data_IF_480641362559
#
_entry.id   IF_480641362559
#
_cell.length_a   1.000
_cell.length_b   1.000
_cell.length_c   1.000
_cell.angle_alpha   90.00
_cell.angle_beta   90.00
_cell.angle_gamma   90.00
#
_symmetry.space_group_name_H-M   'P 1'
#
loop_
_entity.id
_entity.type
_entity.pdbx_description
1 polymer ?
#
# COMPACT_ATOMS: atom_id res chain seq x y z
N UNK A 1 12.14 15.39 9.71
CA UNK A 1 11.15 15.57 11.53
C UNK A 1 9.93 14.90 10.69
N UNK A 2 9.64 13.98 10.87
CA UNK A 2 8.25 13.18 10.75
C UNK A 2 6.98 13.31 11.56
N UNK A 3 5.64 13.46 11.26
CA UNK A 3 4.72 13.63 12.28
C UNK A 3 5.04 13.43 13.55
N UNK A 4 3.65 13.96 14.41
CA UNK A 4 3.80 13.59 15.96
C UNK A 4 3.78 11.97 16.31
N UNK A 5 3.13 11.49 15.60
CA UNK A 5 3.29 10.04 15.68
C UNK A 5 4.37 9.45 15.89
N UNK A 6 5.13 9.72 14.55
CA UNK A 6 6.51 9.47 14.61
C UNK A 6 7.76 10.33 15.39
N UNK A 7 7.07 11.53 16.00
CA UNK A 7 8.11 12.04 17.05
C UNK A 7 7.72 11.57 18.74
N UNK A 8 6.41 10.87 18.79
CA UNK A 8 6.16 10.47 20.07
C UNK A 8 7.00 9.41 20.54
N UNK A 9 7.10 8.76 19.07
CA UNK A 9 7.97 7.53 19.20
C UNK A 9 9.59 7.39 19.10
N UNK A 10 10.00 8.29 18.61
CA UNK A 10 11.66 8.29 18.35
C UNK A 10 12.48 9.77 19.73
N UNK A 11 12.20 9.01 20.87
CA UNK A 11 13.04 9.35 21.99
C UNK A 11 14.27 8.62 22.30
N UNK A 12 14.26 7.52 22.06
CA UNK A 12 15.03 5.98 22.73
C UNK A 12 16.18 5.69 22.61
N UNK A 13 16.19 5.98 20.64
CA UNK A 13 16.96 5.05 19.93
C UNK A 13 17.90 5.79 18.87
N UNK A 14 17.94 6.89 18.98
CA UNK A 14 18.96 7.57 18.48
C UNK A 14 20.26 7.83 18.89
N UNK A 15 21.05 7.62 19.51
CA UNK A 15 22.01 8.12 20.43
C UNK A 15 23.35 6.59 20.33
N UNK A 16 23.30 5.44 19.69
CA UNK A 16 24.22 4.76 19.21
C UNK A 16 24.50 4.02 18.12
N UNK A 17 25.13 4.23 17.41
CA UNK A 17 26.10 4.14 16.51
C UNK A 17 25.24 4.57 15.08
N UNK A 18 25.67 5.79 14.44
CA UNK A 18 26.17 6.49 13.78
C UNK A 18 27.83 5.94 12.90
N UNK A 19 28.45 5.48 12.46
CA UNK A 19 29.40 5.04 11.75
C UNK A 19 29.03 5.75 10.19
N UNK A 20 29.74 6.61 9.66
CA UNK A 20 29.39 7.46 8.70
C UNK A 20 29.96 6.51 7.33
N UNK A 21 28.91 6.11 6.32
CA UNK A 21 29.72 5.73 5.07
C UNK A 21 28.40 5.95 4.02
N UNK A 22 29.11 7.07 3.24
CA UNK A 22 28.05 7.70 2.22
C UNK A 22 28.62 6.60 0.86
N UNK A 23 27.74 5.77 0.50
CA UNK A 23 27.33 5.37 -1.11
C UNK A 23 25.93 6.21 -1.63
N UNK A 24 25.80 7.33 -2.24
CA UNK A 24 24.71 7.81 -2.94
C UNK A 24 24.53 6.37 -4.71
N UNK A 25 23.90 5.60 -4.32
CA UNK A 25 23.94 5.15 -5.94
C UNK A 25 22.69 5.34 -5.62
N UNK A 26 22.32 6.20 -7.27
CA UNK A 26 21.47 6.71 -7.94
C UNK A 26 20.35 5.65 -8.45
N UNK A 27 19.41 5.00 -7.79
CA UNK A 27 18.31 3.96 -8.65
C UNK A 27 17.83 5.26 -9.68
N UNK A 28 18.26 4.80 -10.73
CA UNK A 28 17.42 4.88 -12.17
C UNK A 28 16.07 4.57 -11.90
N UNK A 29 15.05 5.39 -12.06
CA UNK A 29 13.71 4.91 -12.17
C UNK A 29 13.07 3.84 -13.23
N UNK A 30 13.58 2.72 -13.01
CA UNK A 30 12.85 2.04 -14.39
C UNK A 30 11.18 1.73 -14.26
N UNK A 31 10.60 2.18 -15.50
CA UNK A 31 9.22 2.12 -15.10
C UNK A 31 9.07 0.64 -14.75
N UNK A 32 8.53 0.22 -13.92
CA UNK A 32 7.74 -0.91 -13.45
C UNK A 32 6.48 -1.17 -14.99
N UNK A 33 6.86 -2.53 -15.54
CA UNK A 33 6.01 -2.76 -16.59
C UNK A 33 4.33 -3.21 -16.15
N UNK A 34 4.03 -2.57 -16.92
CA UNK A 34 2.07 -2.82 -16.08
C UNK A 34 1.90 -4.19 -17.13
N UNK A 35 2.66 -5.31 -16.71
CA UNK A 35 2.24 -6.59 -17.74
C UNK A 35 0.69 -6.93 -16.43
N UNK A 36 0.41 -8.46 -16.87
CA UNK A 36 -0.80 -9.52 -16.88
C UNK A 36 -2.19 -8.27 -16.01
N UNK A 37 -1.62 -7.63 -15.40
CA UNK A 37 -2.44 -6.76 -14.01
C UNK A 37 -4.08 -5.96 -14.74
N UNK A 38 -3.13 -5.09 -15.66
CA UNK A 38 -4.11 -3.95 -16.62
C UNK A 38 -5.46 -4.90 -17.65
N UNK A 39 -4.96 -6.17 -17.18
CA UNK A 39 -6.24 -7.51 -18.33
C UNK A 39 -7.14 -7.97 -17.63
N UNK A 40 -6.51 -8.52 -16.17
CA UNK A 40 -7.41 -8.99 -15.22
C UNK A 40 -8.68 -7.97 -14.80
N UNK A 41 -8.72 -6.25 -14.52
CA UNK A 41 -9.45 -5.57 -14.12
C UNK A 41 -10.22 -4.58 -14.88
N UNK A 42 -11.41 -5.92 -15.10
CA UNK A 42 -12.18 -5.55 -15.71
C UNK A 42 -12.99 -4.33 -14.52
N UNK A 43 -13.99 -3.07 -14.92
CA UNK A 43 -14.51 -2.37 -14.04
C UNK A 43 -15.63 -2.81 -13.04
N UNK A 44 -15.29 -2.79 -12.03
CA UNK A 44 -15.97 -2.97 -10.90
C UNK A 44 -16.06 -2.99 -9.73
N UNK A 45 -16.31 -1.47 -9.03
CA UNK A 45 -16.31 -0.72 -8.06
C UNK A 45 -17.50 -1.87 -7.11
N UNK A 46 -17.45 -2.18 -5.96
CA UNK A 46 -18.32 -2.60 -4.88
C UNK A 46 -18.94 -1.33 -4.34
N UNK A 47 -19.69 -0.68 -4.38
CA UNK A 47 -20.40 0.39 -3.68
C UNK A 47 -20.55 0.60 -2.54
N UNK A 48 -20.24 1.60 -1.42
CA UNK A 48 -21.08 2.14 0.08
C UNK A 48 -20.13 3.17 -0.43
N UNK A 49 -21.00 4.31 0.78
CA UNK A 49 -21.79 5.53 0.16
C UNK A 49 -20.30 6.61 -0.23
N UNK A 50 -20.29 6.77 -0.99
CA UNK A 50 -19.54 8.40 -1.73
C UNK A 50 -20.35 9.77 -1.14
N UNK A 51 -19.34 10.29 -0.19
CA UNK A 51 -19.71 11.42 -0.09
C UNK A 51 -19.03 12.13 -1.19
N UNK A 52 -19.49 12.72 -2.04
CA UNK A 52 -19.03 13.95 -3.08
C UNK A 52 -18.25 14.70 -3.07
N UNK A 53 -16.59 14.58 -2.78
CA UNK A 53 -16.33 15.64 -3.08
C UNK A 53 -15.65 15.85 -5.05
N UNK A 54 -15.05 16.94 -5.30
CA UNK A 54 -15.56 16.94 -7.19
C UNK A 54 -14.82 16.05 -7.79
N UNK A 55 -13.87 15.83 -8.91
CA UNK A 55 -13.18 15.69 -9.36
C UNK A 55 -11.80 16.49 -10.03
N UNK A 56 -10.78 16.57 -9.56
CA UNK A 56 -9.42 17.32 -10.04
C UNK A 56 -9.05 16.57 -10.90
N UNK A 57 -9.17 17.71 -12.23
CA UNK A 57 -8.45 16.63 -13.42
C UNK A 57 -7.09 16.14 -13.36
N UNK A 58 -6.78 14.63 -13.17
CA UNK A 58 -5.38 14.17 -13.46
C UNK A 58 -5.29 12.95 -12.05
N UNK A 59 -6.34 13.32 -11.06
CA UNK A 59 -6.19 12.28 -9.85
C UNK A 59 -7.21 11.12 -9.94
N UNK A 60 -6.98 9.88 -9.78
CA UNK A 60 -8.35 8.75 -9.90
C UNK A 60 -7.91 8.28 -8.45
N UNK A 61 -8.69 8.16 -7.46
CA UNK A 61 -8.91 7.46 -6.05
C UNK A 61 -8.45 5.97 -6.32
N UNK A 62 -7.56 5.31 -5.58
CA UNK A 62 -6.96 4.14 -5.85
C UNK A 62 -7.41 3.91 -3.64
N UNK A 63 -8.46 3.97 -2.78
CA UNK A 63 -8.37 3.77 -1.77
C UNK A 63 -7.72 1.90 -1.25
N UNK A 64 -6.81 1.88 -0.71
CA UNK A 64 -6.64 0.16 -0.67
C UNK A 64 -5.94 0.65 1.10
N UNK A 65 -6.49 -0.72 1.66
CA UNK A 65 -5.97 -1.03 3.27
C UNK A 65 -4.67 -2.35 3.25
N UNK A 66 -4.18 -1.68 3.92
CA UNK A 66 -2.66 -2.86 4.20
C UNK A 66 -2.57 -3.32 5.81
N UNK A 67 -1.56 -3.81 6.25
CA UNK A 67 -1.13 -3.97 7.59
C UNK A 67 -0.01 -3.77 7.24
N UNK A 68 0.76 -2.88 8.32
CA UNK A 68 2.41 -2.72 8.50
C UNK A 68 3.43 -3.23 9.49
N UNK A 69 4.27 -3.45 10.01
CA UNK A 69 4.76 -2.96 11.18
C UNK A 69 5.02 -1.55 11.53
N UNK A 70 4.47 -1.12 12.36
CA UNK A 70 4.74 0.64 12.47
C UNK A 70 5.19 0.23 14.43
N UNK A 71 6.75 0.85 14.80
CA UNK A 71 7.80 0.58 15.62
C UNK A 71 7.19 -0.64 16.64
N UNK A 72 7.00 -1.70 16.24
CA UNK A 72 7.49 -3.10 16.49
C UNK A 72 5.49 -2.84 17.23
N UNK A 73 4.47 -2.48 16.31
CA UNK A 73 3.01 -2.66 16.76
C UNK A 73 2.59 -2.74 15.39
N UNK A 74 1.48 -3.57 15.32
CA UNK A 74 0.50 -3.86 14.13
C UNK A 74 0.12 -2.39 13.97
N UNK A 75 0.23 -1.91 12.81
CA UNK A 75 -0.46 -0.61 12.45
C UNK A 75 -1.30 -1.05 10.95
N UNK A 76 -2.43 -0.32 11.14
CA UNK A 76 -3.49 -0.39 10.41
C UNK A 76 -3.80 0.46 9.12
N UNK A 77 -3.19 0.22 7.72
CA UNK A 77 -3.37 1.67 7.13
C UNK A 77 -4.40 1.62 6.24
N UNK A 78 -4.70 2.62 5.58
CA UNK A 78 -6.24 3.25 4.67
C UNK A 78 -5.56 4.31 3.80
N UNK A 79 -5.17 3.92 2.51
CA UNK A 79 -4.41 5.06 1.70
C UNK A 79 -4.98 5.05 0.53
N UNK A 80 -4.83 6.42 0.18
CA UNK A 80 -5.23 6.40 -1.43
C UNK A 80 -3.70 6.11 -2.26
N UNK A 81 -3.39 5.20 -3.08
CA UNK A 81 -2.57 4.66 -3.56
C UNK A 81 -2.23 5.66 -5.20
N UNK A 82 -3.87 6.03 -5.56
CA UNK A 82 -3.88 6.73 -6.85
C UNK A 82 -3.08 8.42 -6.97
N UNK A 83 -2.70 8.69 -5.72
CA UNK A 83 -2.05 10.21 -5.46
C UNK A 83 -0.66 9.80 -6.17
N UNK A 84 0.16 8.41 -6.17
CA UNK A 84 1.38 8.29 -6.05
C UNK A 84 1.38 9.49 -7.88
N UNK A 85 0.45 9.00 -8.68
CA UNK A 85 0.70 9.66 -10.04
C UNK A 85 0.83 11.19 -10.22
N UNK A 86 -0.03 11.99 -9.49
CA UNK A 86 0.17 13.19 -9.06
C UNK A 86 0.61 13.79 -8.26
N UNK A 87 1.51 13.31 -7.00
CA UNK A 87 2.11 13.89 -5.61
C UNK A 87 3.33 13.43 -6.23
N UNK A 88 4.11 14.90 -6.03
CA UNK A 88 3.96 15.94 -5.07
C UNK A 88 3.00 17.28 -5.55
N UNK A 89 2.36 17.20 -4.62
CA UNK A 89 1.61 18.71 -5.49
C UNK A 89 2.40 20.14 -4.72
N UNK A 90 2.43 20.72 -5.92
CA UNK A 90 3.02 22.52 -5.52
C UNK A 90 2.20 23.19 -4.55
N UNK A 91 0.94 23.00 -4.64
CA UNK A 91 0.15 23.41 -4.31
C UNK A 91 -0.45 22.87 -2.69
N UNK A 92 0.08 22.20 -2.25
CA UNK A 92 0.18 21.09 -1.16
C UNK A 92 0.96 21.33 -0.37
N UNK A 93 2.03 22.28 0.00
CA UNK A 93 3.81 22.05 0.53
C UNK A 93 3.58 21.45 1.92
N UNK A 94 2.29 21.20 2.61
CA UNK A 94 1.96 20.77 4.50
C UNK A 94 1.59 19.76 4.16
N UNK A 95 2.18 18.95 5.06
CA UNK A 95 1.07 17.40 5.91
C UNK A 95 0.64 18.23 7.46
N UNK A 96 -0.44 18.16 7.49
CA UNK A 96 -1.62 17.99 8.31
C UNK A 96 -1.57 16.77 8.56
N UNK A 97 -1.89 16.23 10.22
CA UNK A 97 -2.50 15.12 11.03
C UNK A 97 -3.21 15.62 12.02
N UNK A 98 -4.46 14.71 12.32
CA UNK A 98 -5.55 14.73 13.53
C UNK A 98 -4.76 13.08 14.49
N UNK A 99 -4.89 13.29 14.94
CA UNK A 99 -4.32 12.01 15.74
C UNK A 99 -5.84 11.72 17.24
N UNK A 100 -6.49 10.71 16.83
CA UNK A 100 -7.61 9.99 17.66
C UNK A 100 -7.16 9.12 19.04
N UNK A 101 -7.46 9.61 20.25
CA UNK A 101 -7.25 8.25 20.71
C UNK A 101 -8.20 7.46 21.11
N UNK A 102 -8.37 6.09 20.67
CA UNK A 102 -9.18 5.52 21.00
C UNK A 102 -9.60 5.10 22.42
N UNK A 103 -10.98 5.09 22.72
CA UNK A 103 -11.32 4.66 24.56
C UNK A 103 -11.26 3.06 24.59
N UNK A 104 -11.56 2.70 23.80
CA UNK A 104 -11.79 0.67 24.26
C UNK A 104 -10.80 -0.17 22.62
N UNK A 105 -9.34 0.59 22.26
CA UNK A 105 -8.72 -0.14 21.48
C UNK A 105 -8.59 -1.73 21.77
N UNK A 106 -8.42 -2.25 20.89
CA UNK A 106 -8.30 -4.29 20.60
C UNK A 106 -7.21 -4.00 21.21
N UNK A 107 -6.37 -5.59 21.93
CA UNK A 107 -5.33 -6.20 22.72
C UNK A 107 -3.85 -5.38 21.65
N UNK A 108 -4.44 -5.46 19.94
CA UNK A 108 -3.60 -5.27 18.85
C UNK A 108 -2.93 -4.00 18.96
N UNK A 109 -3.81 -3.01 19.73
CA UNK A 109 -3.39 -1.34 19.45
C UNK A 109 -4.72 -1.29 18.21
N UNK A 110 -5.71 -2.18 17.37
CA UNK A 110 -6.32 -1.61 16.42
C UNK A 110 -7.87 -1.07 16.88
N UNK A 111 -8.75 -0.71 15.93
CA UNK A 111 -10.00 -0.41 16.29
C UNK A 111 -10.84 -1.91 17.52
N UNK A 112 -11.75 -1.32 17.97
CA UNK A 112 -12.60 -2.11 18.71
C UNK A 112 -13.93 -2.44 17.38
N UNK A 113 -14.86 -3.54 17.44
CA UNK A 113 -15.84 -3.51 16.69
C UNK A 113 -16.71 -2.52 17.43
N UNK A 114 -16.81 -2.47 18.77
CA UNK A 114 -17.66 -1.13 19.39
C UNK A 114 -17.44 0.32 19.00
N UNK A 115 -16.38 0.67 18.74
CA UNK A 115 -15.73 2.29 18.58
C UNK A 115 -15.65 2.35 17.11
N UNK A 116 -15.66 1.14 16.14
CA UNK A 116 -15.24 0.99 14.75
C UNK A 116 -16.39 2.48 13.72
N UNK A 117 -17.41 2.44 14.39
CA UNK A 117 -18.96 2.99 13.64
C UNK A 117 -18.13 4.43 13.82
N UNK A 118 -18.46 4.81 15.27
CA UNK A 118 -17.92 6.43 15.79
C UNK A 118 -16.22 6.72 15.47
N UNK A 119 -15.63 5.73 14.95
CA UNK A 119 -14.19 6.39 14.99
C UNK A 119 -14.13 7.12 13.28
N UNK A 120 -15.23 6.19 12.38
CA UNK A 120 -15.34 6.11 11.16
C UNK A 120 -16.63 8.24 11.07
N UNK A 121 -17.38 7.85 12.10
CA UNK A 121 -18.24 9.14 11.44
C UNK A 121 -17.43 10.32 11.94
N UNK A 122 -16.55 10.16 13.19
CA UNK A 122 -15.16 11.63 13.61
C UNK A 122 -14.67 11.55 12.33
N UNK A 123 -13.82 10.65 11.38
CA UNK A 123 -13.43 10.61 10.45
C UNK A 123 -14.28 11.37 9.32
N UNK A 124 -15.22 10.70 8.74
CA UNK A 124 -15.95 11.35 7.99
C UNK A 124 -16.15 12.98 7.90
N UNK A 125 -16.50 13.36 9.64
CA UNK A 125 -17.10 14.95 10.17
C UNK A 125 -15.26 15.35 9.19
N UNK A 126 -14.48 15.08 10.17
CA UNK A 126 -12.85 15.79 9.82
C UNK A 126 -13.05 16.03 8.56
N UNK A 127 -12.44 15.04 7.59
CA UNK A 127 -12.79 14.82 5.83
C UNK A 127 -13.36 15.76 5.22
N UNK A 128 -14.31 15.49 5.35
CA UNK A 128 -15.43 16.74 5.22
C UNK A 128 -15.50 18.34 5.50
N UNK A 129 -14.96 18.65 6.89
CA UNK A 129 -14.88 19.65 6.99
C UNK A 129 -13.98 20.53 6.70
N UNK A 130 -12.69 19.68 6.76
CA UNK A 130 -11.19 20.20 6.45
C UNK A 130 -11.36 20.57 4.76
N UNK A 131 -11.52 19.80 4.17
CA UNK A 131 -11.58 19.60 2.70
C UNK A 131 -12.41 20.63 2.06
N UNK A 132 -13.38 21.08 2.77
CA UNK A 132 -14.60 21.78 2.28
C UNK A 132 -13.85 23.43 2.64
N UNK A 133 -13.54 23.39 4.06
CA UNK A 133 -12.68 24.53 4.18
C UNK A 133 -11.35 24.85 4.09
N UNK A 134 -10.39 24.43 3.63
CA UNK A 134 -9.14 24.58 3.55
C UNK A 134 -8.87 24.10 1.83
N UNK A 135 -7.74 24.63 1.43
CA UNK A 135 -6.85 23.66 -0.10
C UNK A 135 -6.48 22.67 0.51
N UNK A 136 -7.01 21.22 0.87
CA UNK A 136 -6.45 20.29 1.27
C UNK A 136 -6.75 19.43 0.67
N UNK A 137 -6.17 17.68 0.87
CA UNK A 137 -6.49 16.32 0.65
C UNK A 137 -6.03 15.62 1.33
N UNK A 138 -7.19 14.47 1.89
CA UNK A 138 -7.18 13.67 2.63
C UNK A 138 -6.71 12.78 2.16
N UNK A 139 -5.27 11.94 2.53
CA UNK A 139 -4.27 11.10 1.38
C UNK A 139 -4.25 9.62 2.55
N UNK A 140 -4.64 9.87 3.61
CA UNK A 140 -4.77 8.23 4.51
C UNK A 140 -5.33 8.36 5.89
N UNK A 141 -5.42 7.11 6.42
CA UNK A 141 -5.22 7.32 7.98
C UNK A 141 -4.49 5.63 8.47
N UNK A 142 -3.57 5.90 8.94
CA UNK A 142 -3.15 4.49 9.49
C UNK A 142 -3.75 4.62 11.66
N UNK A 143 -4.45 3.47 11.71
CA UNK A 143 -4.47 3.02 12.79
C UNK A 143 -3.83 2.34 13.54
N UNK A 144 -3.07 2.30 14.95
CA UNK A 144 -2.00 1.99 15.64
C UNK A 144 -2.02 2.20 17.06
N UNK A 145 -1.82 1.32 17.83
CA UNK A 145 -1.01 1.68 19.37
C UNK A 145 -2.48 2.27 19.74
N UNK A 146 -3.55 2.15 19.65
CA UNK A 146 -4.59 3.07 20.32
C UNK A 146 -4.99 3.82 20.07
N UNK A 147 -4.17 4.74 19.03
CA UNK A 147 -4.30 6.19 18.27
C UNK A 147 -4.95 5.44 16.87
N UNK A 148 -5.72 6.53 16.51
CA UNK A 148 -6.01 6.66 15.03
C UNK A 148 -5.91 7.65 14.19
N UNK A 149 -4.49 8.27 13.32
CA UNK A 149 -3.97 9.62 12.95
C UNK A 149 -4.30 9.41 11.48
N UNK A 150 -5.37 10.80 11.29
CA UNK A 150 -5.71 10.93 10.08
C UNK A 150 -4.49 12.06 9.19
N UNK A 151 -4.02 11.73 7.54
CA UNK A 151 -3.46 12.47 7.43
C UNK A 151 -3.89 13.19 6.48
N UNK A 152 -3.61 14.64 5.89
CA UNK A 152 -3.77 15.38 4.95
C UNK A 152 -2.78 16.59 4.49
N UNK A 153 -2.63 16.94 2.99
CA UNK A 153 -1.98 17.83 2.54
C UNK A 153 -2.35 18.71 2.11
N UNK A 154 -1.87 20.21 2.77
CA UNK A 154 -2.54 21.41 2.75
C UNK A 154 -1.92 22.49 2.10
N UNK A 155 -2.55 23.42 1.35
CA UNK A 155 -1.73 24.59 0.62
C UNK A 155 -1.51 25.41 1.77
N UNK A 156 -1.93 26.19 2.51
CA UNK A 156 -1.86 26.64 4.02
C UNK A 156 -2.23 26.04 4.98
N UNK A 157 -1.71 26.45 6.00
CA UNK A 157 -2.12 26.41 7.55
C UNK A 157 -2.88 27.07 8.24
N UNK A 158 -3.54 27.82 7.90
CA UNK A 158 -4.37 29.12 8.79
C UNK A 158 -5.32 28.53 8.92
N UNK A 159 -5.61 28.31 10.46
CA UNK A 159 -6.94 28.31 10.92
C UNK A 159 -7.24 26.95 10.30
N UNK A 160 -6.53 25.80 10.53
CA UNK A 160 -6.72 24.07 10.19
C UNK A 160 -7.06 23.74 12.13
N UNK A 161 -6.33 24.13 12.71
CA UNK A 161 -6.66 23.93 14.13
C UNK A 161 -7.86 24.46 14.71
N UNK A 162 -8.53 25.88 14.25
CA UNK A 162 -9.81 26.04 14.76
C UNK A 162 -10.76 24.69 14.10
N UNK A 163 -10.42 24.50 12.82
CA UNK A 163 -11.38 23.91 12.09
C UNK A 163 -11.59 22.39 12.46
N UNK A 164 -10.11 21.65 13.15
CA UNK A 164 -10.42 20.45 13.90
C UNK A 164 -11.27 20.57 15.02
N UNK A 165 -10.75 21.90 15.92
CA UNK A 165 -11.55 21.74 17.44
C UNK A 165 -13.08 22.05 16.88
N UNK A 166 -13.77 22.63 16.01
CA UNK A 166 -14.87 22.69 15.59
C UNK A 166 -15.38 21.41 15.86
N UNK A 167 -14.99 20.46 14.91
CA UNK A 167 -15.87 18.94 14.58
C UNK A 167 -15.34 18.42 16.11
N UNK A 168 -14.81 18.85 16.95
CA UNK A 168 -14.33 17.60 17.85
C UNK A 168 -15.23 18.02 19.02
N UNK A 169 -15.85 18.98 19.06
CA UNK A 169 -16.90 19.60 19.87
C UNK A 169 -17.84 18.89 19.77
N UNK A 170 -18.01 18.03 18.78
CA UNK A 170 -19.45 17.53 18.93
C UNK A 170 -19.08 15.55 19.19
N UNK A 171 -17.85 15.43 19.51
CA UNK A 171 -17.28 14.43 19.64
C UNK A 171 -16.53 14.32 21.63
N UNK A 172 -17.22 14.94 22.37
CA UNK A 172 -16.45 15.06 23.60
C UNK A 172 -15.66 14.02 24.73
N UNK A 173 -16.09 13.03 24.13
CA UNK A 173 -15.40 11.83 24.77
C UNK A 173 -14.10 11.74 24.18
N UNK A 174 -13.68 12.14 22.79
CA UNK A 174 -12.50 11.50 21.97
C UNK A 174 -11.68 12.68 22.93
N UNK A 175 -10.34 12.09 23.55
CA UNK A 175 -9.26 13.18 23.22
C UNK A 175 -8.45 12.83 21.62
N UNK A 176 -7.71 14.20 21.45
CA UNK A 176 -7.37 14.51 20.15
C UNK A 176 -6.35 15.10 20.46
N UNK A 177 -5.21 15.39 19.47
CA UNK A 177 -4.35 15.81 19.22
C UNK A 177 -3.92 16.18 17.82
N UNK A 178 -3.52 17.66 17.45
CA UNK A 178 -3.08 17.74 15.78
C UNK A 178 -2.02 18.28 15.63
N UNK A 179 -1.20 18.39 14.56
CA UNK A 179 -0.19 19.23 13.71
C UNK A 179 -0.30 19.45 12.35
N UNK A 180 1.51 20.14 12.25
CA UNK A 180 1.45 20.54 10.53
C UNK A 180 2.88 20.24 10.75
N UNK A 181 3.41 20.37 9.42
CA UNK A 181 4.83 20.28 8.91
C UNK A 181 4.79 20.75 7.43
N UNK A 182 5.86 21.36 6.81
CA UNK A 182 6.61 21.41 5.99
C UNK A 182 6.79 20.27 5.04
N UNK A 183 6.30 19.79 4.18
CA UNK A 183 6.49 18.41 3.42
C UNK A 183 6.22 18.60 2.13
N UNK A 184 7.33 19.67 1.58
CA UNK A 184 6.82 19.58 -0.44
C UNK A 184 7.44 18.08 -1.32
N UNK A 185 7.98 17.54 -0.85
CA UNK A 185 8.61 16.55 -1.14
C UNK A 185 7.58 15.50 -1.31
N UNK A 186 6.32 15.46 0.19
CA UNK A 186 5.53 14.20 0.34
C UNK A 186 6.16 13.42 0.94
N UNK A 187 7.22 13.54 1.61
CA UNK A 187 7.87 12.39 2.14
C UNK A 187 6.83 11.56 3.33
N UNK A 188 6.04 12.20 3.96
CA UNK A 188 4.26 11.70 5.08
C UNK A 188 3.92 10.83 4.07
N UNK A 189 3.75 11.05 2.55
CA UNK A 189 2.88 10.07 2.17
C UNK A 189 3.63 8.92 1.47
N UNK A 190 5.20 9.38 0.67
CA UNK A 190 5.97 8.35 0.19
C UNK A 190 6.29 7.41 0.84
N UNK A 191 7.15 7.61 2.17
CA UNK A 191 7.92 6.92 2.72
C UNK A 191 7.34 6.38 4.08
N UNK A 192 6.20 6.82 3.91
CA UNK A 192 5.55 6.41 5.68
C UNK A 192 4.09 5.70 5.53
N UNK A 193 2.86 6.23 4.18
CA UNK A 193 1.98 5.95 4.04
C UNK A 193 1.41 5.01 2.91
N UNK A 194 2.31 5.39 2.18
CA UNK A 194 2.42 4.33 0.72
C UNK A 194 2.94 2.96 1.10
N UNK A 195 2.24 2.05 0.59
CA UNK A 195 3.29 0.47 0.76
C UNK A 195 4.19 0.50 0.07
N UNK A 196 5.60 -0.55 0.95
CA UNK A 196 6.61 -0.52 0.20
C UNK A 196 6.86 -1.79 -0.56
N UNK A 197 7.20 -1.89 -1.42
CA UNK A 197 6.64 -2.89 -3.19
C UNK A 197 6.71 -4.11 -2.53
N UNK A 198 7.50 -4.86 -1.17
CA UNK A 198 7.01 -5.93 -0.82
C UNK A 198 5.48 -5.82 -0.68
N UNK A 199 5.42 -4.94 0.43
CA UNK A 199 3.37 -4.99 0.68
C UNK A 199 2.58 -4.66 -0.61
N UNK A 200 3.11 -3.94 -1.46
CA UNK A 200 2.35 -3.44 -2.90
C UNK A 200 2.21 -4.91 -3.21
N UNK A 201 2.82 -6.32 -3.25
CA UNK A 201 2.80 -7.43 -3.53
C UNK A 201 1.71 -7.62 -2.96
N UNK A 202 1.99 -7.72 -1.61
CA UNK A 202 0.95 -8.51 -0.81
C UNK A 202 -0.48 -8.23 -1.04
N UNK A 203 -0.49 -6.50 -1.49
CA UNK A 203 -2.02 -6.27 -2.04
C UNK A 203 -2.39 -6.50 -3.10
N UNK A 204 -1.63 -6.51 -4.36
CA UNK A 204 -2.09 -7.32 -5.55
C UNK A 204 -2.55 -8.72 -5.64
N UNK A 205 -1.69 -9.74 -4.82
CA UNK A 205 -2.06 -11.07 -4.76
C UNK A 205 -3.68 -10.93 -3.63
N UNK A 206 -4.14 -10.50 -2.69
CA UNK A 206 -4.91 -9.80 -2.21
C UNK A 206 -6.12 -10.14 -2.91
N UNK A 207 -5.94 -8.57 -3.81
CA UNK A 207 -7.22 -8.26 -5.11
C UNK A 207 -7.42 -9.23 -6.11
N UNK A 208 -6.19 -10.96 -6.32
CA UNK A 208 -6.59 -11.33 -7.04
C UNK A 208 -7.37 -12.55 -6.04
N UNK A 209 -7.62 -12.87 -5.18
CA UNK A 209 -7.96 -14.13 -4.32
C UNK A 209 -9.27 -13.16 -4.33
N UNK A 210 -9.25 -11.63 -4.24
CA UNK A 210 -11.09 -11.44 -3.83
C UNK A 210 -11.68 -11.23 -5.27
N UNK A 211 -10.84 -11.67 -6.40
CA UNK A 211 -11.63 -11.46 -7.67
C UNK A 211 -12.14 -13.47 -7.74
N UNK A 212 -11.29 -14.36 -7.28
CA UNK A 212 -11.26 -15.56 -7.19
C UNK A 212 -13.23 -16.04 -6.27
N UNK A 213 -12.68 -15.46 -4.97
CA UNK A 213 -13.96 -15.32 -4.19
C UNK A 213 -15.29 -14.78 -4.78
N UNK A 214 -15.20 -13.22 -5.60
CA UNK A 214 -15.92 -12.76 -6.11
C UNK A 214 -16.92 -13.96 -7.52
N UNK A 215 -16.14 -14.65 -8.13
CA UNK A 215 -16.06 -15.61 -9.23
C UNK A 215 -16.56 -17.08 -8.22
N UNK A 216 -17.06 -17.02 -7.00
CA UNK A 216 -17.41 -17.89 -6.46
C UNK A 216 -16.91 -19.02 -5.79
N UNK A 217 -15.08 -19.03 -6.12
CA UNK A 217 -14.21 -19.91 -5.66
C UNK A 217 -14.27 -19.77 -3.93
N UNK A 218 -13.92 -20.79 -3.52
CA UNK A 218 -14.04 -21.46 -2.01
C UNK A 218 -12.35 -21.11 -1.09
N UNK A 219 -11.65 -21.01 -1.80
CA UNK A 219 -9.90 -21.25 -2.17
C UNK A 219 -9.63 -22.27 -1.16
N UNK A 220 -10.66 -23.52 -1.13
CA UNK A 220 -9.49 -24.12 -0.01
C UNK A 220 -9.45 -25.57 -0.78
N UNK A 221 -9.31 -25.60 -2.66
CA UNK A 221 -8.80 -26.46 -2.93
C UNK A 221 -7.18 -25.76 -3.78
N UNK A 222 -6.48 -26.73 -3.46
CA UNK A 222 -5.10 -26.80 -4.33
C UNK A 222 -4.94 -26.84 -5.50
N UNK A 223 -4.46 -26.37 -6.34
CA UNK A 223 -5.12 -26.33 -8.09
C UNK A 223 -3.41 -25.86 -8.35
N UNK A 224 -3.63 -25.74 -9.77
CA UNK A 224 -2.37 -24.80 -11.01
C UNK A 224 -2.31 -23.55 -10.75
N UNK A 225 -0.96 -22.80 -10.26
CA UNK A 225 -0.86 -21.86 -10.17
C UNK A 225 0.42 -21.10 -11.34
N UNK A 226 0.33 -20.56 -11.73
CA UNK A 226 1.18 -19.62 -12.96
C UNK A 226 1.90 -18.58 -12.70
N UNK A 227 3.04 -18.48 -13.15
CA UNK A 227 3.62 -17.27 -12.87
C UNK A 227 4.51 -17.02 -14.70
N UNK A 228 4.26 -15.20 -14.59
CA UNK A 228 4.97 -15.07 -15.36
C UNK A 228 6.02 -14.19 -15.16
N UNK A 229 7.29 -14.28 -15.48
CA UNK A 229 8.36 -13.87 -15.23
C UNK A 229 9.44 -13.43 -16.39
N UNK A 230 9.77 -12.55 -16.79
CA UNK A 230 10.44 -11.18 -17.35
C UNK A 230 12.19 -11.04 -17.32
N UNK A 231 13.11 -10.98 -18.27
CA UNK A 231 14.46 -11.33 -17.92
C UNK A 231 15.16 -10.07 -19.50
N UNK A 232 16.25 -9.46 -19.07
CA UNK A 232 16.77 -9.06 -19.91
C UNK A 232 17.92 -9.41 -21.01
N UNK A 233 18.29 -10.99 -20.33
CA UNK A 233 19.39 -11.84 -20.89
C UNK A 233 18.97 -13.31 -20.51
N UNK A 234 19.10 -14.13 -21.44
CA UNK A 234 19.02 -15.63 -21.19
C UNK A 234 19.50 -16.21 -20.27
N UNK A 235 21.27 -15.62 -19.98
CA UNK A 235 21.48 -16.27 -18.66
C UNK A 235 21.18 -15.62 -17.37
N UNK A 236 20.09 -14.40 -17.46
CA UNK A 236 19.44 -14.12 -15.79
C UNK A 236 18.67 -15.60 -15.68
N UNK A 237 17.56 -15.47 -16.69
CA UNK A 237 16.68 -16.66 -16.62
C UNK A 237 17.19 -17.79 -16.30
N UNK A 238 17.92 -18.44 -17.51
CA UNK A 238 18.40 -19.37 -16.54
C UNK A 238 19.11 -19.78 -14.88
N UNK A 239 19.81 -18.79 -14.52
CA UNK A 239 20.41 -18.26 -13.20
C UNK A 239 18.88 -18.12 -12.14
N UNK A 240 17.72 -17.37 -12.80
CA UNK A 240 16.75 -17.67 -11.82
C UNK A 240 16.46 -19.48 -11.35
N UNK A 241 15.93 -19.85 -12.72
CA UNK A 241 15.85 -21.17 -13.11
C UNK A 241 16.58 -22.37 -12.32
N UNK A 242 18.05 -22.23 -12.14
CA UNK A 242 19.02 -22.82 -10.99
C UNK A 242 18.27 -22.44 -9.64
N UNK A 243 18.04 -21.35 -9.26
CA UNK A 243 17.88 -21.02 -7.79
C UNK A 243 16.04 -21.96 -7.54
N UNK A 244 15.50 -21.68 -8.27
CA UNK A 244 13.94 -22.57 -7.86
C UNK A 244 14.24 -24.22 -8.25
N UNK A 245 15.18 -25.08 -9.02
CA UNK A 245 14.92 -26.08 -9.79
C UNK A 245 15.02 -27.07 -7.99
N UNK A 246 15.08 -26.89 -7.11
CA UNK A 246 14.11 -27.55 -6.08
C UNK A 246 13.19 -27.59 -5.54
N UNK A 247 12.27 -26.49 -6.04
CA UNK A 247 11.01 -25.78 -5.35
C UNK A 247 9.56 -26.35 -5.81
N UNK A 248 10.00 -27.53 -7.17
CA UNK A 248 9.02 -28.17 -7.94
C UNK A 248 8.30 -27.78 -8.77
N UNK A 249 8.59 -26.93 -9.68
CA UNK A 249 8.08 -26.07 -10.05
C UNK A 249 8.48 -26.31 -11.62
N UNK A 250 7.14 -26.51 -12.30
CA UNK A 250 7.13 -27.07 -13.65
C UNK A 250 6.88 -25.66 -14.76
N UNK A 251 8.17 -26.04 -15.60
CA UNK A 251 8.31 -25.11 -17.18
C UNK A 251 7.05 -25.43 -17.94
N UNK A 252 6.34 -24.43 -18.23
CA UNK A 252 5.31 -24.33 -19.09
C UNK A 252 6.08 -23.58 -20.50
N UNK A 253 6.81 -22.42 -20.36
CA UNK A 253 7.35 -22.29 -21.64
C UNK A 253 9.07 -21.23 -21.48
N UNK A 254 9.37 -20.91 -22.07
CA UNK A 254 10.71 -20.17 -22.09
C UNK A 254 10.90 -19.61 -23.57
N UNK A 255 10.09 -18.29 -23.87
CA UNK A 255 10.09 -17.73 -25.04
C UNK A 255 11.26 -16.45 -24.88
N UNK A 256 11.64 -16.44 -26.12
CA UNK A 256 12.49 -14.82 -26.57
C UNK A 256 11.90 -14.22 -27.56
N UNK A 257 11.69 -12.74 -27.36
CA UNK A 257 11.71 -11.54 -28.64
C UNK A 257 12.70 -10.86 -28.44
N UNK A 258 13.19 -10.46 -29.24
CA UNK A 258 13.76 -8.55 -29.38
C UNK A 258 12.98 -7.51 -29.30
N UNK A 259 11.69 -7.77 -29.72
CA UNK A 259 10.99 -6.55 -30.23
C UNK A 259 9.90 -6.12 -28.80
N UNK A 260 10.17 -7.36 -27.65
CA UNK A 260 9.52 -6.99 -26.46
C UNK A 260 10.03 -5.65 -25.62
N UNK A 261 11.08 -5.54 -26.01
CA UNK A 261 12.09 -4.61 -25.44
C UNK A 261 12.88 -4.72 -24.48
N UNK A 262 13.05 -4.12 -23.42
CA UNK A 262 14.62 -4.71 -22.56
C UNK A 262 14.14 -5.91 -21.57
N UNK A 263 13.09 -6.27 -21.38
CA UNK A 263 13.03 -7.65 -21.06
C UNK A 263 12.49 -8.29 -22.10
N UNK A 264 13.21 -8.95 -23.00
CA UNK A 264 12.98 -9.93 -24.11
C UNK A 264 13.03 -11.42 -23.55
N UNK A 265 13.26 -11.59 -22.67
CA UNK A 265 13.38 -13.21 -22.31
C UNK A 265 12.34 -13.24 -21.48
N UNK A 266 11.37 -14.47 -21.98
CA UNK A 266 9.93 -14.70 -20.62
C UNK A 266 10.06 -16.42 -20.46
N UNK A 267 9.71 -16.33 -18.82
CA UNK A 267 9.90 -17.64 -18.33
C UNK A 267 8.36 -17.77 -17.96
N UNK A 268 7.18 -18.86 -18.00
CA UNK A 268 6.42 -18.99 -17.61
C UNK A 268 6.55 -20.54 -17.00
N UNK A 269 6.06 -20.80 -15.59
CA UNK A 269 6.14 -21.66 -14.65
C UNK A 269 4.64 -22.34 -13.85
N UNK A 270 4.82 -23.07 -13.27
CA UNK A 270 3.84 -23.59 -12.17
C UNK A 270 3.87 -24.60 -12.01
N UNK A 271 3.15 -24.27 -10.35
CA UNK A 271 3.38 -24.96 -9.44
C UNK A 271 1.81 -25.57 -9.09
N UNK A 272 1.30 -26.42 -8.08
CA UNK A 272 0.14 -26.85 -7.61
C UNK A 272 0.05 -26.33 -6.54
N UNK A 273 -0.52 -25.21 -5.69
CA UNK A 273 -0.15 -24.34 -4.36
C UNK A 273 -2.14 -24.52 -4.00
N UNK A 274 -1.92 -24.00 -3.12
CA UNK A 274 -3.18 -23.16 -2.32
C UNK A 274 -3.45 -21.79 -2.40
N UNK A 275 -4.47 -21.57 -2.66
CA UNK A 275 -4.69 -19.97 -2.85
C UNK A 275 -5.23 -19.02 -1.80
N UNK A 276 -4.68 -19.25 -0.84
CA UNK A 276 -5.70 -18.52 0.52
C UNK A 276 -4.07 -17.52 0.75
N UNK A 277 -4.37 -16.53 1.63
CA UNK A 277 -3.23 -15.04 1.51
C UNK A 277 -2.25 -15.48 1.82
N UNK A 278 -2.18 -16.50 3.14
CA UNK A 278 -0.61 -16.53 3.35
C UNK A 278 -0.01 -17.32 2.54
N UNK A 279 -0.34 -18.33 2.09
CA UNK A 279 0.22 -19.34 0.62
C UNK A 279 0.38 -18.69 0.03
N UNK A 280 -0.27 -18.08 -0.82
CA UNK A 280 0.07 -16.68 -2.16
C UNK A 280 1.46 -15.77 -1.62
N UNK A 281 1.25 -15.14 -0.55
CA UNK A 281 2.50 -14.13 -0.08
C UNK A 281 3.54 -15.06 0.26
N UNK A 282 3.50 -16.70 0.53
CA UNK A 282 4.80 -16.79 0.82
C UNK A 282 5.52 -17.16 -0.82
N UNK A 283 4.66 -17.76 -1.79
CA UNK A 283 5.73 -18.22 -2.77
C UNK A 283 5.61 -16.94 -4.00
N UNK A 284 4.66 -15.99 -3.73
CA UNK A 284 4.45 -15.07 -5.05
C UNK A 284 6.12 -14.02 -4.85
N UNK A 285 5.95 -13.67 -2.99
CA UNK A 285 7.04 -13.05 -2.56
C UNK A 285 8.31 -13.16 -2.94
N UNK A 286 8.30 -14.61 -2.44
CA UNK A 286 9.48 -15.52 -3.15
C UNK A 286 9.91 -15.05 -4.35
N UNK A 287 9.35 -15.30 -5.07
CA UNK A 287 9.50 -15.31 -6.33
C UNK A 287 10.03 -14.20 -7.26
N UNK A 288 8.49 -13.09 -6.87
CA UNK A 288 8.84 -11.78 -6.91
C UNK A 288 10.58 -10.94 -6.32
N UNK A 289 10.84 -11.47 -4.85
CA UNK A 289 12.42 -11.12 -4.68
C UNK A 289 13.77 -11.62 -5.43
N UNK A 290 13.32 -13.14 -5.82
CA UNK A 290 14.38 -13.93 -6.20
C UNK A 290 14.55 -13.11 -7.94
N UNK A 291 13.22 -13.06 -8.51
CA UNK A 291 13.42 -12.26 -9.24
C UNK A 291 14.24 -10.49 -9.67
N UNK A 292 14.06 -9.99 -8.67
CA UNK A 292 14.68 -8.77 -8.82
C UNK A 292 15.86 -8.57 -8.37
N UNK A 293 16.41 -9.75 -7.40
CA UNK A 293 17.74 -9.83 -7.00
C UNK A 293 18.67 -10.10 -8.42
N UNK A 294 17.82 -10.88 -9.36
CA UNK A 294 18.89 -11.23 -10.71
C UNK A 294 18.19 -10.08 -11.85
N UNK A 295 17.44 -8.92 -11.15
CA UNK A 295 17.42 -7.83 -12.49
C UNK A 295 16.39 -8.45 -13.28
N UNK A 296 15.33 -8.94 -12.88
CA UNK A 296 14.27 -9.65 -13.66
C UNK A 296 12.90 -8.73 -13.09
N UNK A 297 11.94 -8.88 -14.09
CA UNK A 297 10.37 -8.49 -13.65
C UNK A 297 9.63 -9.34 -13.53
N UNK A 298 8.95 -9.94 -12.38
CA UNK A 298 8.12 -10.92 -12.15
C UNK A 298 6.65 -9.94 -12.30
N UNK A 299 6.22 -10.12 -13.28
CA UNK A 299 4.80 -9.71 -14.13
C UNK A 299 3.37 -10.41 -13.18
N UNK A 300 3.71 -10.88 -12.61
CA UNK A 300 2.23 -11.69 -11.77
C UNK A 300 2.16 -13.46 -11.78
N UNK A 301 0.98 -13.81 -11.45
CA UNK A 301 0.30 -15.03 -10.95
C UNK A 301 -0.93 -15.27 -11.68
N UNK A 302 -1.75 -16.34 -11.92
CA UNK A 302 -2.83 -16.60 -12.31
C UNK A 302 -3.25 -17.93 -11.91
N UNK A 303 -4.52 -18.23 -11.96
CA UNK A 303 -5.11 -19.65 -11.57
C UNK A 303 -6.64 -19.57 -12.08
N UNK A 304 -7.28 -20.49 -11.73
CA UNK A 304 -8.56 -20.66 -12.17
C UNK A 304 -9.45 -20.34 -11.23
N UNK A 305 -10.61 -20.39 -11.60
CA UNK A 305 -11.41 -20.30 -10.23
C UNK A 305 -12.28 -21.84 -10.78
N UNK A 306 -12.06 -22.12 -8.99
CA UNK A 306 -12.79 -23.88 -8.55
C UNK A 306 -13.68 -23.19 -8.13
N UNK A 307 -14.81 -23.68 -8.83
CA UNK A 307 -16.08 -24.15 -8.15
C UNK A 307 -16.19 -25.98 -6.97
N UNK A 308 -17.24 -25.50 -6.26
CA UNK A 308 -17.42 -26.62 -5.71
C UNK A 308 -18.84 -27.88 -6.31
#
# INVERSE_FOLDING_TARGET
>A
MLPASVERHNIETMTKNLIIGINILALTITAFSMGLFDKLFGKTNPSQPTSTSQPKVGHQEEWEFYFSNVNDKLGSLFVDLGLRKVAPMTDKPNVVWVSIKMNNPREDGLSSQEESGTLGDIEDALVDKITSKHNSIYVGRLTSAGDRDLYFYFGDTTLYDKTISEVMVAYPKYQFDFGSKEDKEWGGYFDFLYPLPQQFQSIQNRRVIEQLEKGGDNLTKEREVFHWIYFKSESDRENFLEKIKNDNFSIVSKDSDKSWGEFAYRLQIKRIDKVDQNSVDEYVIYLWKLANDIGGDYDGWETSIEMD
#
